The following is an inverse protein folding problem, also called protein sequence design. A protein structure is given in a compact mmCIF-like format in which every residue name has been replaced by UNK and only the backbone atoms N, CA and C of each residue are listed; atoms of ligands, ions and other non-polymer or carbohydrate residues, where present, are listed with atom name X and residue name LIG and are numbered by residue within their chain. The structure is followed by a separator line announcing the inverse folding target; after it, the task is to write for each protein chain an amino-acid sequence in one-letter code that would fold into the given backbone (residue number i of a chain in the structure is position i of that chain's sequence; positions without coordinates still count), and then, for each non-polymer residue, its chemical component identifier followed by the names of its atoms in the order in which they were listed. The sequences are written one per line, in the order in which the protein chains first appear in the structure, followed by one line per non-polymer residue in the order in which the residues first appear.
data_IF_663336962097
#
_entry.id   IF_663336962097
#
_cell.length_a   1.000
_cell.length_b   1.000
_cell.length_c   1.000
_cell.angle_alpha   90.00
_cell.angle_beta   90.00
_cell.angle_gamma   90.00
#
_symmetry.space_group_name_H-M   'P 1'
#
loop_
_entity.id
_entity.type
_entity.pdbx_description
1 polymer ?
#
# COMPACT_ATOMS: atom_id res chain seq x y z
N UNK A 1 -10.81 -4.77 -15.75
CA UNK A 1 -12.03 -3.14 -14.94
C UNK A 1 -10.76 -2.58 -14.26
N UNK A 2 -11.24 -1.39 -13.69
CA UNK A 2 -10.34 0.23 -13.17
C UNK A 2 -10.92 -0.35 -11.89
N UNK A 3 -9.80 -0.28 -11.13
CA UNK A 3 -9.82 -0.32 -9.41
C UNK A 3 -10.63 1.26 -8.91
N UNK A 4 -12.01 1.43 -8.37
CA UNK A 4 -11.99 3.02 -7.94
C UNK A 4 -11.51 3.12 -6.51
N UNK A 5 -11.29 4.47 -6.43
CA UNK A 5 -10.58 5.04 -5.69
C UNK A 5 -10.92 4.41 -4.12
N UNK A 6 -11.99 4.49 -3.90
CA UNK A 6 -12.72 4.34 -2.85
C UNK A 6 -11.99 2.64 -2.47
N UNK A 7 -12.28 1.78 -3.55
CA UNK A 7 -11.71 0.23 -2.86
C UNK A 7 -10.29 0.46 -2.92
N UNK A 8 -9.69 1.42 -3.15
CA UNK A 8 -8.09 1.10 -3.69
C UNK A 8 -7.77 1.77 -2.38
N UNK A 9 -8.46 2.26 -1.29
CA UNK A 9 -8.36 3.49 -0.15
C UNK A 9 -8.31 1.97 0.39
N UNK A 10 -9.45 1.58 0.38
CA UNK A 10 -9.79 0.34 1.27
C UNK A 10 -9.07 -1.21 1.15
N UNK A 11 -8.15 -1.15 -0.25
CA UNK A 11 -7.00 -2.20 -0.12
C UNK A 11 -5.60 -1.40 0.77
N UNK A 12 -5.48 -0.21 0.31
CA UNK A 12 -4.10 0.56 0.95
C UNK A 12 -4.54 0.42 2.59
N UNK A 13 -5.19 0.52 2.76
CA UNK A 13 -5.95 0.20 4.33
C UNK A 13 -5.63 -1.31 4.77
N UNK A 14 -6.18 -2.13 4.18
CA UNK A 14 -5.78 -3.89 4.66
C UNK A 14 -4.34 -4.09 4.38
N UNK A 15 -3.75 -3.68 3.52
CA UNK A 15 -2.33 -3.57 2.85
C UNK A 15 -1.01 -2.72 5.15
N UNK A 16 -2.03 -1.76 4.91
CA UNK A 16 -1.57 -0.78 5.83
C UNK A 16 -1.13 -2.01 7.32
N UNK A 17 -2.86 -2.40 7.26
CA UNK A 17 -3.02 -2.86 8.93
C UNK A 17 -2.28 -4.65 8.70
N UNK A 18 -2.24 -4.94 7.60
CA UNK A 18 -1.14 -6.14 7.35
C UNK A 18 0.57 -5.89 7.94
N UNK A 19 1.05 -4.71 7.15
CA UNK A 19 1.78 -4.14 7.52
C UNK A 19 2.36 -4.07 8.95
N UNK A 20 1.23 -3.37 9.30
CA UNK A 20 1.33 -2.98 10.98
C UNK A 20 1.27 -4.49 12.02
N UNK A 21 1.11 -5.27 11.85
CA UNK A 21 0.98 -6.66 12.32
C UNK A 21 2.54 -7.31 11.92
N UNK A 22 3.20 -7.10 11.34
CA UNK A 22 4.78 -7.80 10.71
C UNK A 22 5.80 -6.98 11.39
N UNK A 23 6.40 -7.66 12.18
CA UNK A 23 7.32 -7.17 12.78
C UNK A 23 9.04 -6.82 11.93
N UNK A 24 9.18 -7.68 11.19
CA UNK A 24 10.05 -7.57 10.26
C UNK A 24 9.77 -6.25 9.28
N UNK A 25 8.79 -6.22 8.58
CA UNK A 25 8.52 -5.44 7.61
C UNK A 25 8.47 -4.10 7.76
N UNK A 26 7.31 -4.01 8.81
CA UNK A 26 6.88 -2.48 9.60
C UNK A 26 8.13 -1.67 10.11
N UNK A 27 9.45 -2.32 10.24
CA UNK A 27 10.54 -1.00 10.61
C UNK A 27 11.07 -0.32 9.03
N UNK A 28 11.25 -1.50 8.41
CA UNK A 28 11.77 -1.25 7.08
C UNK A 28 10.83 -0.10 6.45
N UNK A 29 9.50 -0.33 6.41
CA UNK A 29 8.65 1.01 5.81
C UNK A 29 8.58 2.14 6.12
N UNK A 30 8.88 2.14 8.01
CA UNK A 30 9.38 3.38 8.76
C UNK A 30 10.61 3.80 8.39
N UNK A 31 11.73 2.96 8.35
CA UNK A 31 12.81 3.61 8.11
C UNK A 31 12.76 4.05 6.22
N UNK A 32 11.90 3.48 5.60
CA UNK A 32 11.83 3.44 3.65
C UNK A 32 11.24 5.19 4.01
N UNK A 33 9.81 5.29 4.34
CA UNK A 33 9.45 6.57 4.46
C UNK A 33 9.66 7.58 5.22
N UNK A 34 10.20 7.15 6.37
CA UNK A 34 10.51 8.34 7.63
C UNK A 34 9.18 8.54 8.42
N UNK A 35 8.05 7.40 7.97
CA UNK A 35 7.32 7.54 9.33
C UNK A 35 7.76 6.87 10.76
N UNK A 36 6.98 8.15 11.58
CA UNK A 36 6.71 7.11 12.72
C UNK A 36 4.95 6.05 13.00
N UNK A 37 5.49 5.48 14.08
CA UNK A 37 4.08 4.52 14.52
C UNK A 37 2.80 5.50 14.74
N UNK A 38 3.19 6.67 15.53
CA UNK A 38 1.81 7.73 15.30
C UNK A 38 1.90 8.30 13.80
N UNK A 39 2.20 8.39 13.10
CA UNK A 39 2.34 8.73 12.15
C UNK A 39 0.88 7.89 10.88
N UNK A 40 1.31 6.75 11.15
CA UNK A 40 0.52 5.49 10.61
C UNK A 40 -1.33 6.02 11.30
N UNK A 41 -1.30 5.90 12.21
CA UNK A 41 -2.87 6.19 12.80
C UNK A 41 -3.15 7.33 12.11
N UNK A 42 -2.46 8.28 12.35
CA UNK A 42 -2.86 9.48 11.42
C UNK A 42 -3.01 10.33 10.08
N UNK A 43 -2.21 9.37 9.18
CA UNK A 43 -2.16 9.35 7.86
C UNK A 43 -2.95 7.49 7.67
N UNK A 44 -3.44 7.03 8.04
CA UNK A 44 -4.25 5.89 7.56
C UNK A 44 -5.52 6.41 6.95
N UNK A 45 -5.73 7.51 7.25
CA UNK A 45 -6.94 8.20 6.08
C UNK A 45 -6.69 9.22 4.87
N UNK A 46 -5.21 9.49 4.69
CA UNK A 46 -4.52 9.65 3.66
C UNK A 46 -4.63 9.29 2.57
N UNK A 47 -4.99 9.16 1.11
CA UNK A 47 -4.96 8.44 0.14
C UNK A 47 -3.29 8.60 -0.57
N UNK A 48 -3.02 9.47 -0.11
CA UNK A 48 -1.37 9.53 -0.73
C UNK A 48 -0.65 8.58 0.20
N UNK A 49 -0.87 8.33 1.74
CA UNK A 49 -0.12 7.85 2.42
C UNK A 49 -0.12 6.10 2.01
N UNK A 50 -1.48 6.10 1.65
CA UNK A 50 -2.29 5.02 1.41
C UNK A 50 -1.34 4.12 -0.19
N UNK A 51 -1.00 5.26 -0.31
CA UNK A 51 -0.23 5.00 -1.87
C UNK A 51 1.35 4.56 -1.50
N UNK A 52 1.62 5.29 -0.69
CA UNK A 52 3.07 5.13 -0.49
C UNK A 52 3.23 3.28 0.43
N UNK A 53 2.50 2.97 1.11
CA UNK A 53 2.25 1.56 1.89
C UNK A 53 1.64 0.39 0.68
N UNK A 54 1.19 0.57 -0.47
CA UNK A 54 0.95 -0.06 -1.22
C UNK A 54 2.36 0.05 -2.44
N UNK A 55 2.83 0.89 -2.71
CA UNK A 55 4.19 1.28 -3.32
C UNK A 55 5.51 0.57 -2.86
N UNK A 56 5.27 0.20 -1.44
CA UNK A 56 6.67 -0.31 -0.77
C UNK A 56 6.09 -1.99 -0.64
N UNK A 57 5.06 -2.01 -0.73
CA UNK A 57 4.50 -3.35 -0.53
C UNK A 57 4.90 -4.25 -2.13
N UNK A 58 4.58 -3.31 -3.13
CA UNK A 58 4.72 -3.84 -4.32
C UNK A 58 6.38 -3.90 -4.67
N UNK A 59 7.44 -3.29 -3.78
CA UNK A 59 8.76 -3.26 -4.25
C UNK A 59 9.20 -4.57 -4.28
N UNK A 60 8.61 -5.87 -4.05
CA UNK A 60 8.81 -7.18 -3.43
C UNK A 60 7.47 -8.07 -4.00
N UNK A 61 7.75 -8.98 -4.83
CA UNK A 61 6.82 -9.84 -4.85
C UNK A 61 6.24 -10.83 -3.75
N UNK A 62 7.54 -10.97 -2.94
CA UNK A 62 6.63 -12.18 -1.36
C UNK A 62 6.73 -11.43 -1.07
N UNK A 63 5.99 -9.69 -0.49
CA UNK A 63 5.27 -9.26 0.02
C UNK A 63 4.23 -9.09 -0.48
N UNK A 64 4.09 -8.88 -1.60
CA UNK A 64 2.50 -9.06 -2.50
C UNK A 64 2.18 -10.09 -2.29
N UNK A 65 2.29 -11.37 -2.59
CA UNK A 65 1.71 -12.63 -2.51
C UNK A 65 1.31 -13.06 -1.40
N UNK A 66 2.50 -12.57 -0.19
CA UNK A 66 1.85 -12.85 1.74
C UNK A 66 1.19 -11.83 2.05
N UNK A 67 1.03 -10.79 1.47
CA UNK A 67 -0.11 -10.14 1.85
C UNK A 67 -1.26 -10.30 1.00
N UNK A 68 -1.42 -11.11 -0.35
CA UNK A 68 -2.64 -10.96 -0.92
C UNK A 68 -3.09 -12.84 -0.77
N UNK A 69 -2.00 -13.70 -0.21
CA UNK A 69 -2.41 -14.80 0.66
C UNK A 69 -3.19 -14.85 2.03
N UNK A 70 -3.08 -13.65 2.45
CA UNK A 70 -3.49 -13.38 3.99
C UNK A 70 -5.06 -12.55 3.61
N UNK A 71 -4.85 -12.05 2.57
CA UNK A 71 -6.54 -11.08 2.50
C UNK A 71 -7.06 -11.51 1.31
N UNK A 72 -6.63 -13.07 0.68
CA UNK A 72 -7.54 -13.80 -0.22
C UNK A 72 -8.07 -13.01 -1.87
N UNK A 73 -6.78 -12.00 -2.08
CA UNK A 73 -6.45 -11.37 -3.27
C UNK A 73 -5.79 -11.98 -4.26
N UNK A 74 -6.45 -11.27 -5.40
CA UNK A 74 -5.46 -11.42 -6.57
C UNK A 74 -4.16 -11.01 -6.35
N UNK A 75 -2.80 -11.46 -7.06
CA UNK A 75 -1.53 -10.66 -6.97
C UNK A 75 -1.10 -9.54 -7.88
N UNK A 76 -2.63 -9.03 -8.58
CA UNK A 76 -2.37 -8.07 -9.29
C UNK A 76 -2.97 -6.90 -8.37
N UNK A 77 -3.87 -7.35 -8.00
CA UNK A 77 -4.78 -6.42 -7.03
C UNK A 77 -3.76 -4.70 -6.31
N UNK A 78 -2.74 -5.46 -5.83
CA UNK A 78 -1.79 -4.13 -5.06
C UNK A 78 -1.28 -2.81 -6.07
N UNK A 79 -0.86 -3.50 -7.06
CA UNK A 79 -1.04 -2.38 -8.30
C UNK A 79 -1.90 -1.87 -8.92
N UNK A 80 -2.74 -2.42 -9.11
CA UNK A 80 -4.03 -2.12 -9.80
C UNK A 80 -4.92 -0.87 -9.13
N UNK A 81 -4.97 -1.11 -7.48
CA UNK A 81 -5.13 -0.25 -6.30
C UNK A 81 -4.10 0.75 -6.68
N UNK A 82 -2.96 0.75 -6.20
CA UNK A 82 -2.07 1.69 -6.75
C UNK A 82 -2.03 2.75 -7.97
N UNK A 83 -2.27 2.57 -8.78
CA UNK A 83 -2.72 2.88 -10.10
C UNK A 83 -3.74 3.88 -10.07
N UNK A 84 -5.21 3.59 -8.98
CA UNK A 84 -6.14 4.27 -9.24
C UNK A 84 -5.95 5.43 -7.56
N UNK A 85 -4.43 5.42 -7.07
CA UNK A 85 -4.47 6.21 -5.86
C UNK A 85 -3.92 7.61 -6.65
N UNK A 86 -3.80 9.03 -5.73
CA UNK A 86 -2.96 9.76 -6.17
C UNK A 86 -1.57 9.37 -6.51
N UNK A 87 -0.80 10.10 -7.31
CA UNK A 87 0.61 9.99 -7.80
C UNK A 87 0.51 8.18 -8.06
N UNK A 88 -0.21 8.10 -8.43
CA UNK A 88 -0.12 6.33 -9.47
C UNK A 88 -0.72 6.18 -10.84
N UNK A 89 -0.89 7.07 -11.26
CA UNK A 89 -0.89 7.44 -12.79
C UNK A 89 0.13 8.15 -12.98
N UNK A 90 0.78 7.23 -14.21
CA UNK A 90 2.11 7.23 -14.60
C UNK A 90 1.99 8.38 -15.14
N UNK A 91 2.48 9.70 -14.52
CA UNK A 91 3.31 11.05 -15.41
C UNK A 91 4.11 10.60 -16.33
N UNK A 92 3.72 10.66 -17.94
CA UNK A 92 5.04 10.69 -18.61
C UNK A 92 5.11 12.13 -18.89
N UNK A 93 6.27 12.49 -18.41
CA UNK A 93 6.91 14.25 -18.47
C UNK A 93 6.96 13.94 -20.19
N UNK A 94 6.61 14.31 -21.42
CA UNK A 94 6.77 14.23 -22.06
C UNK A 94 7.62 15.93 -22.48
#
# INVERSE_FOLDING_TARGET
MLFSADAAETLGLKALAWLAGNDELLPVFLGATGASESDLREQAANPEFLGSVLDFLTMDDAWVMQFCDSAGLAYDQPLQARMALPGGAQVHWT
#
